data_IF_704932345040
#
_entry.id   IF_704932345040
#
_cell.length_a   1.000
_cell.length_b   1.000
_cell.length_c   1.000
_cell.angle_alpha   90.00
_cell.angle_beta   90.00
_cell.angle_gamma   90.00
#
_symmetry.space_group_name_H-M   'P 1'
#
loop_
_entity.id
_entity.type
_entity.pdbx_description
1 polymer ?
#
# COMPACT_ATOMS: atom_id res chain seq x y z
N UNK A 1 3.45 -11.58 31.96
CA UNK A 1 3.52 -10.48 30.96
C UNK A 1 3.44 -10.88 29.77
N UNK A 2 3.87 -12.08 29.15
CA UNK A 2 3.65 -12.57 28.02
C UNK A 2 1.76 -13.04 27.09
N UNK A 3 1.49 -13.08 28.40
CA UNK A 3 -0.19 -13.43 27.52
C UNK A 3 -0.84 -12.32 27.57
N UNK A 4 -0.55 -11.17 28.13
CA UNK A 4 -1.53 -10.14 27.44
C UNK A 4 -0.94 -9.60 26.41
N UNK A 5 0.49 -9.98 26.07
CA UNK A 5 0.90 -9.33 24.75
C UNK A 5 0.75 -10.06 23.41
N UNK A 6 0.48 -11.12 23.92
CA UNK A 6 -0.44 -12.37 22.98
C UNK A 6 -1.54 -12.32 22.45
N UNK A 7 -2.01 -11.64 23.90
CA UNK A 7 -3.75 -11.18 23.38
C UNK A 7 -3.85 -9.86 22.99
N UNK A 8 -3.30 -9.09 22.90
CA UNK A 8 -3.55 -7.63 22.08
C UNK A 8 -3.02 -8.07 21.16
N UNK A 9 -1.80 -8.88 20.70
CA UNK A 9 -2.05 -9.01 19.43
C UNK A 9 -2.30 -9.62 18.32
N UNK A 10 -3.11 -11.14 18.98
CA UNK A 10 -4.19 -11.09 18.29
C UNK A 10 -5.92 -10.85 18.29
N UNK A 11 -5.98 -9.51 18.78
CA UNK A 11 -7.15 -9.04 18.89
C UNK A 11 -6.70 -7.91 17.82
N UNK A 12 -5.18 -7.55 18.07
CA UNK A 12 -5.00 -6.46 16.52
C UNK A 12 -4.93 -6.98 15.20
N UNK A 13 -5.24 -8.62 15.18
CA UNK A 13 -5.64 -8.99 13.98
C UNK A 13 -6.85 -9.40 13.80
N UNK A 14 -7.71 -9.78 15.04
CA UNK A 14 -9.04 -10.16 14.40
C UNK A 14 -9.97 -9.31 14.53
N UNK A 15 -9.92 -7.99 15.42
CA UNK A 15 -10.84 -6.96 15.16
C UNK A 15 -10.72 -6.44 14.00
N UNK A 16 -9.75 -6.16 12.82
CA UNK A 16 -10.32 -5.50 11.12
C UNK A 16 -11.05 -6.61 10.91
N UNK A 17 -10.51 -7.89 11.10
CA UNK A 17 -11.89 -8.93 9.87
C UNK A 17 -13.22 -8.72 10.76
N UNK A 18 -13.15 -8.89 11.78
CA UNK A 18 -14.60 -8.94 12.76
C UNK A 18 -15.29 -7.62 12.06
N UNK A 19 -14.33 -6.66 11.97
CA UNK A 19 -15.32 -5.27 11.69
C UNK A 19 -15.63 -5.00 10.56
N UNK A 20 -14.84 -5.50 9.22
CA UNK A 20 -14.82 -6.11 7.92
C UNK A 20 -16.06 -6.57 7.74
N UNK A 21 -16.08 -7.75 8.15
CA UNK A 21 -17.09 -9.08 8.27
C UNK A 21 -18.33 -8.54 9.04
N UNK A 22 -19.06 -7.62 9.90
CA UNK A 22 -19.74 -7.21 10.74
C UNK A 22 -20.17 -6.23 9.55
N UNK A 23 -19.60 -5.26 8.87
CA UNK A 23 -19.88 -4.15 7.94
C UNK A 23 -20.74 -4.70 6.86
N UNK A 24 -20.24 -6.00 6.09
CA UNK A 24 -20.39 -6.80 5.00
C UNK A 24 -21.66 -7.80 4.97
N UNK A 25 -21.93 -8.05 6.53
CA UNK A 25 -23.28 -8.76 7.26
C UNK A 25 -24.44 -8.25 7.16
N UNK A 26 -23.93 -6.93 8.32
CA UNK A 26 -25.05 -5.61 8.09
C UNK A 26 -25.40 -5.07 6.44
N UNK A 27 -24.39 -5.14 5.55
CA UNK A 27 -25.18 -4.43 4.47
C UNK A 27 -25.94 -5.58 3.71
N UNK A 28 -25.35 -6.97 3.94
CA UNK A 28 -25.36 -7.73 2.83
C UNK A 28 -26.56 -9.02 3.83
N UNK A 29 -26.99 -8.88 4.74
CA UNK A 29 -28.20 -9.12 5.38
C UNK A 29 -29.88 -9.07 5.33
N UNK A 30 -30.05 -9.93 4.46
CA UNK A 30 -31.63 -10.35 3.94
C UNK A 30 -31.46 -9.39 2.09
N UNK A 31 -30.27 -10.06 1.68
CA UNK A 31 -30.27 -9.74 0.21
C UNK A 31 -30.27 -10.95 -0.37
N UNK A 32 -31.25 -10.81 -1.94
CA UNK A 32 -31.54 -12.04 -2.69
C UNK A 32 -30.34 -12.86 -3.42
N UNK A 33 -29.78 -13.38 -3.01
CA UNK A 33 -28.40 -14.08 -3.78
C UNK A 33 -28.50 -14.62 -5.18
N UNK A 34 -29.93 -15.30 -5.16
CA UNK A 34 -30.11 -15.62 -6.80
C UNK A 34 -30.40 -14.49 -7.37
N UNK A 35 -30.82 -13.34 -7.19
CA UNK A 35 -30.96 -12.10 -7.99
C UNK A 35 -29.59 -11.71 -8.27
N UNK A 36 -28.85 -11.94 -7.19
CA UNK A 36 -26.90 -11.25 -7.72
C UNK A 36 -26.40 -12.04 -8.61
N UNK A 37 -26.57 -13.43 -8.29
CA UNK A 37 -26.22 -14.49 -9.17
C UNK A 37 -27.05 -14.07 -10.63
N UNK A 38 -28.16 -13.54 -11.08
CA UNK A 38 -28.72 -13.61 -12.10
C UNK A 38 -27.99 -12.31 -12.51
N UNK A 39 -27.58 -11.14 -11.88
CA UNK A 39 -27.02 -10.34 -12.31
C UNK A 39 -25.87 -10.38 -12.70
N UNK A 40 -24.93 -11.14 -12.09
CA UNK A 40 -23.81 -11.46 -12.53
C UNK A 40 -23.14 -11.71 -13.80
N UNK A 41 -24.30 -12.99 -13.88
CA UNK A 41 -24.32 -14.03 -15.36
C UNK A 41 -24.97 -13.60 -15.98
N UNK A 42 -26.25 -12.70 -16.48
CA UNK A 42 -26.70 -12.10 -17.03
C UNK A 42 -26.99 -10.68 -17.49
N UNK A 43 -26.73 -10.09 -16.62
CA UNK A 43 -27.19 -8.48 -16.72
C UNK A 43 -25.78 -7.97 -17.42
N UNK A 44 -24.71 -8.29 -16.54
CA UNK A 44 -23.56 -7.85 -16.40
C UNK A 44 -22.46 -8.09 -18.04
N UNK A 45 -21.91 -6.89 -18.39
CA UNK A 45 -21.05 -7.01 -19.83
C UNK A 45 -19.15 -7.08 -19.27
N UNK A 46 -19.53 -8.52 -18.95
CA UNK A 46 -17.88 -9.10 -18.92
C UNK A 46 -16.80 -8.67 -19.91
N UNK A 47 -17.26 -8.27 -21.01
CA UNK A 47 -16.10 -7.70 -22.22
C UNK A 47 -15.39 -6.21 -21.22
N UNK A 48 -16.30 -5.47 -20.64
CA UNK A 48 -15.47 -4.32 -19.51
C UNK A 48 -14.68 -5.06 -18.53
N UNK A 49 -15.39 -5.51 -18.01
CA UNK A 49 -14.35 -6.14 -16.78
C UNK A 49 -13.28 -6.81 -17.30
N UNK A 50 -12.55 -7.90 -18.09
CA UNK A 50 -12.00 -8.34 -18.53
C UNK A 50 -11.05 -6.84 -19.20
N UNK A 51 -12.00 -5.95 -20.07
CA UNK A 51 -10.71 -5.23 -20.54
C UNK A 51 -9.85 -4.12 -19.38
N UNK A 52 -11.00 -4.09 -18.10
CA UNK A 52 -10.39 -3.58 -16.96
C UNK A 52 -8.90 -4.38 -16.44
N UNK A 53 -8.92 -5.83 -16.72
CA UNK A 53 -7.93 -6.25 -16.14
C UNK A 53 -5.91 -5.91 -16.34
N UNK A 54 -5.95 -5.71 -17.67
CA UNK A 54 -5.22 -5.42 -18.58
C UNK A 54 -4.24 -4.00 -17.15
N UNK A 55 -5.11 -2.86 -16.73
CA UNK A 55 -4.64 -1.48 -16.44
C UNK A 55 -4.68 -1.94 -14.59
N UNK A 56 -5.44 -3.21 -14.49
CA UNK A 56 -4.83 -3.68 -12.93
C UNK A 56 -3.60 -4.35 -12.33
N UNK A 57 -3.43 -4.98 -13.53
CA UNK A 57 -1.76 -5.50 -13.71
C UNK A 57 -0.73 -4.35 -14.69
N UNK A 58 -1.42 -3.57 -14.80
CA UNK A 58 -0.41 -2.97 -15.32
C UNK A 58 -0.12 -1.73 -13.88
N UNK A 59 -1.09 -1.72 -13.43
CA UNK A 59 -0.64 -0.73 -11.78
C UNK A 59 0.52 -1.60 -11.10
N UNK A 60 0.31 -2.71 -10.80
CA UNK A 60 1.26 -3.47 -10.01
C UNK A 60 2.36 -3.67 -10.83
N UNK A 61 2.57 -3.61 -11.84
CA UNK A 61 3.99 -3.98 -12.78
C UNK A 61 4.56 -2.36 -12.53
N UNK A 62 3.85 -1.44 -12.71
CA UNK A 62 4.41 0.03 -12.06
C UNK A 62 4.81 0.16 -10.92
N UNK A 63 4.02 -0.43 -10.49
CA UNK A 63 4.62 -0.49 -8.64
C UNK A 63 6.11 -1.14 -8.34
N UNK A 64 6.05 -2.75 -9.25
CA UNK A 64 7.34 -2.89 -9.09
C UNK A 64 8.88 -2.42 -9.35
N UNK A 65 7.72 -2.04 -10.54
CA UNK A 65 9.35 -1.23 -11.61
C UNK A 65 9.82 0.34 -10.50
N UNK A 66 8.89 0.83 -9.91
CA UNK A 66 8.75 2.15 -9.20
C UNK A 66 9.88 1.93 -8.07
N UNK A 67 9.20 0.80 -7.68
CA UNK A 67 9.76 0.11 -6.02
C UNK A 67 11.66 -0.42 -6.20
N UNK A 68 12.04 -0.76 -7.66
CA UNK A 68 13.30 -1.24 -7.99
C UNK A 68 13.57 0.15 -8.31
N UNK A 69 13.57 1.04 -8.61
CA UNK A 69 14.58 2.62 -8.67
C UNK A 69 14.77 2.93 -7.25
N UNK A 70 13.75 2.90 -5.92
CA UNK A 70 14.05 3.12 -4.93
C UNK A 70 15.03 2.15 -4.15
N UNK A 71 15.64 1.05 -4.19
CA UNK A 71 16.00 0.08 -4.03
C UNK A 71 17.33 0.34 -4.41
N UNK A 72 17.48 0.84 -5.85
CA UNK A 72 18.83 0.62 -6.64
C UNK A 72 19.72 1.64 -5.42
N UNK A 73 20.01 2.69 -5.41
CA UNK A 73 20.72 3.45 -4.60
C UNK A 73 21.02 2.80 -3.15
N UNK A 74 20.60 2.24 -2.66
CA UNK A 74 20.41 1.47 -1.39
C UNK A 74 21.14 0.24 -1.71
N UNK A 75 21.39 -0.58 -3.26
CA UNK A 75 21.64 -1.80 -3.14
C UNK A 75 23.39 -1.22 -3.42
N UNK A 76 23.81 0.11 -3.96
CA UNK A 76 25.13 0.64 -4.41
C UNK A 76 25.57 1.09 -3.84
N UNK A 77 25.15 1.96 -2.19
CA UNK A 77 25.75 2.26 -1.09
C UNK A 77 26.05 0.96 0.26
N UNK A 78 25.45 0.06 0.17
CA UNK A 78 26.39 -1.76 0.39
C UNK A 78 27.32 -1.72 0.17
N UNK A 79 27.58 -1.89 -1.43
CA UNK A 79 28.48 -2.21 -2.31
C UNK A 79 29.70 -1.28 -2.20
N UNK A 80 29.21 -0.56 -1.93
CA UNK A 80 30.45 0.85 -1.65
C UNK A 80 31.19 0.73 -0.06
N UNK A 81 30.63 0.38 1.21
CA UNK A 81 30.99 0.50 2.25
C UNK A 81 31.53 -0.51 2.12
N UNK A 82 30.93 -2.18 1.68
CA UNK A 82 31.78 -3.42 1.71
C UNK A 82 33.38 -3.26 1.12
N UNK A 83 33.61 -2.40 0.08
CA UNK A 83 34.60 -2.33 -1.26
C UNK A 83 35.39 -1.35 0.27
N UNK A 84 35.02 -0.27 1.11
CA UNK A 84 35.82 0.05 1.62
C UNK A 84 35.87 -0.18 2.77
N UNK A 85 35.45 -1.48 3.19
CA UNK A 85 35.76 -1.78 4.70
C UNK A 85 36.83 -3.00 4.31
N UNK A 86 36.74 -3.64 3.11
CA UNK A 86 37.99 -4.60 2.81
C UNK A 86 39.19 -3.84 2.33
N UNK A 87 39.30 -3.05 1.91
CA UNK A 87 40.17 -1.85 1.82
C UNK A 87 40.86 -1.55 2.65
N UNK A 88 40.37 -0.90 4.05
CA UNK A 88 40.86 -0.41 5.17
C UNK A 88 41.39 -1.94 5.79
N UNK A 89 40.87 -2.76 5.58
CA UNK A 89 41.54 -4.43 6.09
C UNK A 89 43.07 -4.64 5.40
N UNK A 90 42.81 -4.77 4.60
CA UNK A 90 44.44 -4.66 3.33
C UNK A 90 45.45 -3.32 3.24
N UNK A 91 45.05 -2.68 4.32
CA UNK A 91 45.99 -1.62 4.19
C UNK A 91 47.40 -1.76 5.20
N UNK A 92 48.53 -2.07 4.74
CA UNK A 92 49.88 -2.31 5.79
C UNK A 92 49.23 -1.62 7.00
N UNK A 93 49.42 -1.91 8.05
CA UNK A 93 49.72 -1.28 9.14
C UNK A 93 51.02 -0.74 8.79
N UNK A 94 51.20 0.72 8.96
CA UNK A 94 52.58 1.26 9.04
C UNK A 94 52.98 1.16 10.48
N UNK A 95 53.33 0.46 10.76
CA UNK A 95 54.15 0.28 12.08
C UNK A 95 55.24 -1.02 12.19
N UNK A 96 55.87 -1.67 11.77
CA UNK A 96 57.03 -2.22 12.06
C UNK A 96 57.88 -1.96 11.31
N UNK A 97 59.31 -1.07 11.90
CA UNK A 97 60.63 -0.96 11.48
C UNK A 97 61.01 -2.64 11.62
N UNK A 98 61.18 -3.45 10.85
CA UNK A 98 61.84 -4.84 10.89
C UNK A 98 62.31 -4.58 9.41
N UNK A 99 63.80 -4.11 9.31
CA UNK A 99 65.03 -4.92 8.78
C UNK A 99 65.09 -6.09 8.30
N UNK A 100 64.40 -6.78 7.22
CA UNK A 100 65.04 -8.13 7.11
C UNK A 100 65.09 -7.69 5.29
N UNK A 101 65.86 -8.51 4.71
CA UNK A 101 65.85 -8.62 3.38
C UNK A 101 65.87 -10.24 2.70
N UNK A 102 64.45 -10.38 1.92
CA UNK A 102 64.79 -10.78 1.13
C UNK A 102 64.31 -12.43 0.98
N UNK A 103 63.09 -12.57 0.57
CA UNK A 103 63.27 -13.82 -0.36
C UNK A 103 62.09 -13.67 -1.45
N UNK A 104 62.51 -13.07 -2.60
CA UNK A 104 61.84 -13.54 -4.00
C UNK A 104 60.83 -15.07 -3.92
N UNK A 105 60.01 -15.01 -3.94
CA UNK A 105 59.12 -16.54 -4.14
C UNK A 105 58.00 -16.20 -3.62
N UNK A 106 57.42 -15.44 -4.09
CA UNK A 106 55.53 -15.67 -4.29
C UNK A 106 54.81 -14.09 -5.28
N UNK A 107 55.39 -14.59 -6.66
CA UNK A 107 54.31 -14.02 -7.16
C UNK A 107 53.72 -15.03 -8.12
N UNK A 108 53.03 -15.99 -7.12
CA UNK A 108 51.38 -16.54 -7.68
C UNK A 108 50.18 -15.58 -7.35
N UNK A 109 50.05 -14.63 -8.55
CA UNK A 109 48.59 -14.29 -8.48
C UNK A 109 47.12 -15.21 -8.45
N UNK A 110 46.81 -15.10 -6.86
CA UNK A 110 45.78 -14.79 -6.51
C UNK A 110 44.62 -13.86 -6.94
N UNK A 111 44.83 -14.16 -8.48
CA UNK A 111 43.16 -13.42 -8.74
C UNK A 111 42.33 -13.91 -8.18
N UNK A 112 42.16 -12.98 -7.02
CA UNK A 112 40.49 -12.61 -6.38
C UNK A 112 39.49 -12.49 -7.29
N UNK A 113 38.55 -13.10 -7.68
CA UNK A 113 37.67 -12.84 -9.11
C UNK A 113 36.76 -11.58 -8.93
N UNK A 114 36.77 -10.74 -10.15
CA UNK A 114 36.51 -9.54 -10.04
C UNK A 114 35.02 -9.36 -9.05
N UNK A 115 35.14 -8.30 -8.55
CA UNK A 115 34.47 -8.06 -7.35
C UNK A 115 33.12 -7.71 -7.92
N UNK A 116 32.36 -7.98 -9.18
CA UNK A 116 31.47 -7.37 -10.06
C UNK A 116 30.22 -8.77 -9.52
N UNK A 117 30.89 -9.76 -9.01
CA UNK A 117 30.01 -11.64 -8.46
C UNK A 117 29.21 -10.86 -6.74
N UNK A 118 29.95 -9.72 -6.25
CA UNK A 118 29.54 -9.55 -5.12
C UNK A 118 28.24 -9.07 -4.48
N UNK A 119 27.72 -8.17 -5.68
CA UNK A 119 26.82 -7.06 -5.31
C UNK A 119 25.33 -7.44 -5.94
N UNK A 120 24.14 -7.03 -4.57
CA UNK A 120 23.22 -7.63 -4.94
C UNK A 120 22.68 -6.75 -5.38
N UNK A 121 21.97 -7.73 -6.61
CA UNK A 121 21.40 -7.05 -8.11
C UNK A 121 20.15 -7.06 -7.83
N UNK A 122 19.02 -6.38 -7.72
CA UNK A 122 17.98 -5.99 -7.79
C UNK A 122 17.31 -6.23 -8.74
N UNK A 123 16.60 -7.41 -8.51
CA UNK A 123 16.13 -7.99 -10.65
C UNK A 123 14.82 -7.30 -10.55
N UNK A 124 14.27 -6.73 -11.77
CA UNK A 124 13.16 -6.08 -11.52
C UNK A 124 11.56 -7.26 -11.72
N UNK A 125 12.37 -8.46 -12.11
CA UNK A 125 10.85 -9.73 -11.65
C UNK A 125 10.68 -9.58 -10.47
N UNK A 126 11.91 -9.97 -9.76
CA UNK A 126 11.35 -10.40 -7.89
C UNK A 126 10.53 -9.18 -7.16
N UNK A 127 11.13 -7.75 -7.62
CA UNK A 127 10.41 -6.62 -7.25
C UNK A 127 9.15 -6.94 -7.97
N UNK A 128 8.86 -7.26 -9.04
CA UNK A 128 6.92 -7.61 -9.17
C UNK A 128 6.39 -8.48 -8.86
N UNK A 129 7.28 -9.10 -8.62
CA UNK A 129 6.43 -10.82 -8.11
C UNK A 129 5.76 -10.45 -6.61
N UNK A 130 7.22 -9.68 -5.52
CA UNK A 130 7.11 -9.12 -4.38
C UNK A 130 5.78 -8.56 -4.38
N UNK A 131 5.66 -7.38 -4.59
CA UNK A 131 4.48 -6.93 -5.19
C UNK A 131 3.35 -7.25 -5.14
N UNK A 132 3.26 -8.56 -6.34
CA UNK A 132 2.25 -9.41 -6.80
C UNK A 132 1.24 -10.26 -5.76
N UNK A 133 2.77 -10.98 -4.63
CA UNK A 133 2.26 -11.75 -3.87
C UNK A 133 1.83 -10.55 -2.32
N UNK A 134 2.01 -9.79 -2.35
CA UNK A 134 2.21 -8.43 -1.05
C UNK A 134 0.68 -7.94 -1.63
N UNK A 135 0.05 -7.81 -2.07
CA UNK A 135 -1.23 -7.89 -2.39
C UNK A 135 -1.95 -8.79 -1.86
N UNK A 136 -1.55 -10.16 -2.28
CA UNK A 136 -1.98 -11.45 -2.35
C UNK A 136 -2.36 -11.06 -0.81
N UNK A 137 -1.19 -11.17 0.10
CA UNK A 137 -1.16 -11.61 1.38
C UNK A 137 -1.66 -10.60 2.28
N UNK A 138 -2.02 -9.50 1.84
CA UNK A 138 -2.90 -8.08 2.35
C UNK A 138 -4.56 -8.42 2.79
N UNK A 139 -4.75 -9.53 1.84
CA UNK A 139 -6.02 -10.21 1.07
C UNK A 139 -6.53 -10.93 2.92
N UNK A 140 -5.43 -11.40 3.89
CA UNK A 140 -5.51 -12.38 4.50
C UNK A 140 -5.30 -11.46 5.45
N UNK A 141 -4.07 -10.83 6.45
CA UNK A 141 -4.09 -9.91 7.23
C UNK A 141 -3.52 -8.49 6.69
N UNK A 142 -4.31 -7.26 7.08
CA UNK A 142 -4.10 -6.12 6.79
C UNK A 142 -2.58 -5.72 6.67
N UNK A 143 -2.39 -5.23 6.00
CA UNK A 143 -0.65 -4.48 5.88
C UNK A 143 0.56 -5.87 5.98
N UNK A 144 0.09 -6.81 6.04
CA UNK A 144 1.39 -8.00 5.90
C UNK A 144 1.94 -7.86 4.88
N UNK A 145 1.44 -7.93 3.80
CA UNK A 145 1.89 -7.40 1.92
C UNK A 145 3.21 -6.49 2.21
N UNK A 146 3.42 -5.88 2.97
CA UNK A 146 4.80 -4.72 3.14
C UNK A 146 6.05 -5.38 3.73
N UNK A 147 5.68 -6.10 4.97
CA UNK A 147 6.39 -7.60 5.29
C UNK A 147 7.13 -8.60 4.38
N UNK A 148 6.11 -9.16 4.19
CA UNK A 148 6.14 -10.59 2.64
C UNK A 148 7.07 -9.03 1.44
N UNK A 149 6.66 -8.73 0.83
CA UNK A 149 7.62 -7.77 -0.06
C UNK A 149 9.05 -7.48 0.41
N UNK A 150 9.35 -7.16 1.43
CA UNK A 150 10.80 -6.86 2.26
C UNK A 150 11.19 -8.41 2.25
N UNK A 151 10.45 -9.38 3.01
CA UNK A 151 11.15 -10.59 2.65
C UNK A 151 11.44 -11.52 2.14
N UNK A 152 10.75 -11.32 0.83
CA UNK A 152 11.05 -11.74 -0.68
C UNK A 152 12.08 -11.18 -1.42
N UNK A 153 12.37 -9.88 -1.23
CA UNK A 153 13.75 -9.46 -1.42
C UNK A 153 14.72 -10.00 -0.63
N UNK A 154 14.98 -10.17 0.56
CA UNK A 154 15.61 -10.12 1.17
C UNK A 154 15.93 -11.80 1.07
N UNK A 155 14.99 -12.73 0.44
CA UNK A 155 15.50 -13.89 0.47
C UNK A 155 15.86 -14.23 -0.83
N UNK A 156 15.76 -13.12 -2.18
CA UNK A 156 15.86 -13.91 -3.53
C UNK A 156 16.84 -12.73 -4.13
N UNK A 157 17.32 -11.43 -3.56
CA UNK A 157 18.18 -10.83 -4.18
C UNK A 157 19.62 -10.30 -2.93
N UNK A 158 18.97 -10.69 -1.87
CA UNK A 158 20.16 -10.28 -0.62
C UNK A 158 19.79 -8.78 0.23
N UNK A 159 18.92 -8.36 0.02
CA UNK A 159 19.04 -6.81 0.23
C UNK A 159 18.01 -6.99 1.15
N UNK A 160 18.76 -5.97 2.47
CA UNK A 160 18.63 -5.77 3.88
C UNK A 160 17.32 -5.55 4.07
N UNK A 161 16.22 -6.52 4.48
CA UNK A 161 15.27 -6.33 5.60
C UNK A 161 14.69 -4.74 5.87
N UNK A 162 15.28 -4.30 6.37
CA UNK A 162 15.22 -2.95 7.18
C UNK A 162 15.13 -1.60 6.55
N UNK A 163 16.07 -1.79 5.53
CA UNK A 163 16.34 -1.04 4.01
C UNK A 163 15.34 -1.17 3.53
N UNK A 164 14.92 -2.07 2.92
CA UNK A 164 13.88 -2.53 1.74
C UNK A 164 12.59 -1.90 2.84
N UNK A 165 12.53 -2.41 3.93
CA UNK A 165 10.98 -1.23 4.91
C UNK A 165 10.96 -0.04 4.63
N UNK A 166 12.65 0.17 5.12
CA UNK A 166 12.76 1.79 4.61
C UNK A 166 12.17 2.68 3.37
N UNK A 167 12.13 1.71 1.99
CA UNK A 167 11.84 2.31 1.40
C UNK A 167 10.09 2.24 0.52
N UNK A 168 9.79 1.32 1.03
CA UNK A 168 8.21 0.98 1.19
C UNK A 168 7.64 2.19 2.13
N UNK A 169 8.01 2.28 2.95
CA UNK A 169 7.56 3.78 3.61
C UNK A 169 7.71 5.11 2.92
N UNK A 170 8.88 5.10 2.46
CA UNK A 170 8.97 6.68 1.54
C UNK A 170 7.92 6.12 0.84
N UNK A 171 7.72 4.87 -0.23
CA UNK A 171 6.31 4.75 -1.48
C UNK A 171 4.80 4.67 -1.04
N UNK A 172 5.02 5.14 0.27
CA UNK A 172 3.69 5.01 0.98
C UNK A 172 3.22 6.69 1.06
N UNK A 173 4.51 7.27 1.73
CA UNK A 173 4.49 8.67 2.02
C UNK A 173 4.03 9.16 0.83
N UNK A 174 4.71 9.35 -0.20
CA UNK A 174 4.65 9.49 -1.72
C UNK A 174 3.10 9.45 -2.61
N UNK A 175 2.63 7.84 -1.88
CA UNK A 175 0.87 7.33 -2.66
C UNK A 175 0.01 8.41 -1.41
N UNK A 176 0.29 8.72 -0.30
CA UNK A 176 -0.55 9.27 0.69
C UNK A 176 -0.97 10.85 0.13
N UNK A 177 0.84 11.41 -0.12
CA UNK A 177 0.57 12.65 -0.81
C UNK A 177 0.26 13.06 -2.20
N UNK A 178 0.30 12.43 -2.77
CA UNK A 178 -0.78 12.46 -4.22
C UNK A 178 -2.23 12.00 -4.30
N UNK A 179 -2.90 10.82 -3.63
CA UNK A 179 -3.85 10.24 -3.22
C UNK A 179 -4.59 11.71 -2.01
N UNK A 180 -3.92 12.35 -1.49
CA UNK A 180 -4.67 13.39 -0.44
C UNK A 180 -4.88 14.64 -1.64
N UNK A 181 -3.87 14.67 -2.53
CA UNK A 181 -3.46 15.93 -3.80
C UNK A 181 -5.06 15.55 -4.39
N UNK A 182 -5.00 14.42 -5.12
CA UNK A 182 -6.24 14.20 -5.87
C UNK A 182 -7.45 14.02 -4.89
N UNK A 183 -7.54 13.33 -3.39
CA UNK A 183 -8.79 14.14 -2.80
C UNK A 183 -9.35 15.23 -2.70
N UNK A 184 -8.18 16.32 -2.22
CA UNK A 184 -8.43 17.53 -2.46
C UNK A 184 -8.88 18.13 -3.68
N UNK A 185 -8.22 18.17 -4.60
CA UNK A 185 -8.96 18.68 -6.49
C UNK A 185 -10.34 18.23 -6.88
N UNK A 186 -10.66 17.05 -6.09
CA UNK A 186 -11.73 16.05 -6.43
C UNK A 186 -12.92 17.14 -5.39
N UNK A 187 -12.61 17.29 -4.05
CA UNK A 187 -13.51 17.37 -3.41
C UNK A 187 -14.03 19.14 -4.14
N UNK A 188 -13.17 20.36 -4.20
CA UNK A 188 -13.07 21.49 -5.00
C UNK A 188 -13.88 21.44 -5.91
N UNK A 189 -13.66 20.38 -6.93
CA UNK A 189 -14.33 20.27 -8.03
C UNK A 189 -15.88 20.10 -8.45
N UNK A 190 -16.46 19.21 -7.00
CA UNK A 190 -17.25 18.51 -6.59
C UNK A 190 -18.14 18.97 -5.50
N UNK A 191 -17.66 19.96 -5.37
CA UNK A 191 -18.53 21.10 -3.91
C UNK A 191 -19.93 20.87 -4.09
N UNK A 192 -20.86 20.80 -4.86
CA UNK A 192 -22.00 21.07 -5.08
C UNK A 192 -22.66 19.40 -5.21
N UNK A 193 -21.84 18.74 -5.45
CA UNK A 193 -21.74 17.02 -5.18
C UNK A 193 -22.69 16.85 -3.40
N UNK A 194 -21.27 17.09 -2.84
CA UNK A 194 -20.96 17.31 -1.04
C UNK A 194 -21.64 18.57 -0.70
N UNK A 195 -21.86 19.43 -1.05
CA UNK A 195 -23.24 20.26 -0.41
C UNK A 195 -24.59 19.92 -0.79
N UNK A 196 -24.87 18.90 -1.71
CA UNK A 196 -26.11 18.46 -1.84
C UNK A 196 -26.55 17.01 -0.94
N UNK A 197 -25.57 16.24 -0.19
CA UNK A 197 -25.36 15.01 0.15
C UNK A 197 -25.37 15.63 1.29
N UNK A 198 -24.82 16.76 2.02
CA UNK A 198 -24.97 17.65 3.54
C UNK A 198 -26.45 18.10 3.80
N UNK A 199 -26.99 18.28 2.46
CA UNK A 199 -28.09 18.79 2.26
C UNK A 199 -28.99 17.71 3.12
N UNK A 200 -28.98 16.74 1.76
CA UNK A 200 -30.21 15.28 1.66
C UNK A 200 -29.86 14.48 2.97
N UNK A 201 -28.61 14.48 3.34
CA UNK A 201 -28.85 13.62 4.79
C UNK A 201 -28.93 14.20 5.97
N UNK A 202 -29.23 15.40 5.94
CA UNK A 202 -30.10 16.13 7.19
C UNK A 202 -28.55 16.80 8.14
N UNK A 203 -27.54 16.47 7.54
CA UNK A 203 -26.25 16.64 8.18
C UNK A 203 -25.76 18.58 7.79
N UNK A 204 -26.89 19.18 7.29
CA UNK A 204 -25.96 20.25 6.67
C UNK A 204 -26.16 20.99 8.50
N UNK A 205 -25.10 22.03 8.48
CA UNK A 205 -24.79 22.78 9.69
C UNK A 205 -26.13 23.54 10.31
N UNK A 206 -26.56 23.92 9.22
CA UNK A 206 -28.23 25.13 9.82
C UNK A 206 -29.06 24.34 10.05
N UNK A 207 -29.26 22.49 9.71
CA UNK A 207 -30.32 21.70 10.14
C UNK A 207 -29.65 21.20 11.60
N UNK A 208 -28.44 21.11 11.62
CA UNK A 208 -28.42 20.45 13.17
C UNK A 208 -28.26 21.86 14.12
N UNK A 209 -27.71 23.06 13.75
CA UNK A 209 -27.97 24.32 14.68
C UNK A 209 -29.65 24.49 14.71
N UNK A 210 -30.51 24.09 14.38
CA UNK A 210 -32.29 24.62 13.91
C UNK A 210 -32.63 23.47 15.23
N UNK A 211 -32.21 22.35 15.25
CA UNK A 211 -32.48 21.42 15.99
C UNK A 211 -32.28 21.66 17.40
N UNK A 212 -31.10 21.79 17.72
CA UNK A 212 -30.47 22.70 18.87
C UNK A 212 -31.33 23.20 19.67
N UNK A 213 -31.53 23.00 20.91
CA UNK A 213 -32.37 24.04 22.01
C UNK A 213 -30.76 24.53 22.89
N UNK A 214 -30.97 25.77 23.48
CA UNK A 214 -29.97 26.33 24.25
C UNK A 214 -29.28 24.81 25.18
N UNK A 215 -29.85 24.43 25.94
CA UNK A 215 -29.45 23.00 26.96
C UNK A 215 -28.74 22.11 25.63
N UNK A 216 -29.28 21.83 24.37
CA UNK A 216 -27.87 20.67 23.75
C UNK A 216 -27.14 21.52 23.14
N UNK A 217 -27.16 23.08 22.80
CA UNK A 217 -25.97 23.68 23.01
C UNK A 217 -25.18 23.80 23.54
N UNK A 218 -25.22 23.50 24.85
CA UNK A 218 -24.67 23.64 26.19
C UNK A 218 -24.07 21.95 26.55
N UNK A 219 -24.88 20.89 26.31
CA UNK A 219 -24.62 19.68 26.36
C UNK A 219 -23.31 19.56 25.52
N UNK A 220 -23.38 19.35 24.27
CA UNK A 220 -22.57 19.44 23.36
C UNK A 220 -21.49 20.19 23.25
N UNK A 221 -21.58 21.69 23.57
CA UNK A 221 -19.97 21.99 24.15
C UNK A 221 -19.01 21.79 25.50
N UNK A 222 -19.93 20.91 26.16
CA UNK A 222 -19.37 19.92 27.09
C UNK A 222 -18.70 19.05 26.40
N UNK A 223 -19.71 18.11 25.74
CA UNK A 223 -18.84 17.15 25.44
C UNK A 223 -17.58 17.11 24.38
N UNK A 224 -17.94 18.32 23.66
CA UNK A 224 -16.69 18.59 22.64
C UNK A 224 -15.68 19.07 23.38
N UNK A 225 -15.46 19.93 24.84
CA UNK A 225 -14.31 20.10 25.50
C UNK A 225 -14.16 18.79 26.26
N UNK A 226 -14.99 17.81 26.75
CA UNK A 226 -14.72 16.82 27.41
C UNK A 226 -13.87 15.60 26.77
N UNK A 227 -14.34 15.68 24.75
CA UNK A 227 -13.61 15.15 23.94
C UNK A 227 -12.78 15.58 23.39
N UNK A 228 -12.03 16.89 24.06
CA UNK A 228 -11.11 17.55 23.45
C UNK A 228 -9.92 16.80 24.52
N UNK A 229 -10.29 17.66 26.25
CA UNK A 229 -10.07 16.89 26.90
C UNK A 229 -9.02 16.01 27.04
N UNK A 230 -9.87 14.59 26.60
CA UNK A 230 -9.60 13.23 26.64
C UNK A 230 -8.35 13.19 25.53
N UNK A 231 -8.92 13.94 24.38
CA UNK A 231 -7.99 13.64 23.16
C UNK A 231 -6.28 14.24 23.82
N UNK A 232 -6.76 15.73 24.22
CA UNK A 232 -5.23 16.22 25.04
C UNK A 232 -4.53 14.92 25.71
N UNK A 233 -5.11 14.50 26.94
CA UNK A 233 -4.59 13.20 27.53
C UNK A 233 -4.41 12.20 26.81
N UNK A 234 -4.91 11.97 25.78
CA UNK A 234 -4.44 10.06 25.03
C UNK A 234 -3.15 10.93 24.25
N UNK A 235 -3.62 12.48 23.74
CA UNK A 235 -2.14 12.89 22.95
C UNK A 235 -0.94 12.96 24.05
N UNK A 236 -1.02 13.27 24.90
CA UNK A 236 0.06 13.41 25.79
C UNK A 236 0.44 11.88 26.52
N UNK A 237 -0.01 10.97 26.67
CA UNK A 237 -0.02 9.40 27.50
C UNK A 237 0.46 8.35 26.55
N UNK A 238 -0.10 8.66 25.00
CA UNK A 238 0.28 7.70 23.98
C UNK A 238 1.46 8.38 23.23
N UNK A 239 2.32 9.24 23.32
CA UNK A 239 3.53 10.02 22.49
C UNK A 239 2.98 10.13 21.24
N UNK A 240 1.59 9.94 20.94
CA UNK A 240 0.71 10.47 19.74
C UNK A 240 1.77 11.72 18.95
N UNK A 241 2.18 13.22 19.61
CA UNK A 241 3.27 13.91 18.99
C UNK A 241 3.98 13.30 18.42
N UNK A 242 4.72 12.89 19.69
CA UNK A 242 6.31 12.30 18.37
C UNK A 242 5.73 11.10 17.54
N UNK A 243 4.84 10.44 17.77
CA UNK A 243 4.56 9.21 16.25
C UNK A 243 4.46 10.45 14.94
N UNK A 244 3.61 11.44 15.31
CA UNK A 244 2.83 12.06 14.11
C UNK A 244 3.94 13.16 13.95
N UNK A 245 5.10 14.01 14.29
CA UNK A 245 6.59 14.37 14.46
C UNK A 245 7.10 13.02 13.47
N UNK A 246 7.25 11.68 13.97
CA UNK A 246 8.30 10.80 13.30
C UNK A 246 7.13 10.50 12.18
N UNK A 247 6.21 10.29 11.76
CA UNK A 247 5.13 10.22 10.69
C UNK A 247 5.46 11.62 9.87
N UNK A 248 5.82 12.69 9.93
CA UNK A 248 5.88 13.90 9.35
C UNK A 248 7.27 13.67 8.35
N UNK A 249 7.82 13.64 9.67
CA UNK A 249 9.68 13.64 9.41
C UNK A 249 10.19 12.78 8.45
N UNK A 250 9.36 11.64 8.52
CA UNK A 250 9.30 9.97 7.56
C UNK A 250 8.90 10.65 6.48
N UNK A 251 7.69 11.12 6.27
CA UNK A 251 7.09 11.38 4.90
C UNK A 251 8.72 12.53 3.80
N UNK A 252 8.72 13.53 5.22
CA UNK A 252 9.71 14.83 4.44
C UNK A 252 10.94 14.12 4.04
N UNK A 253 11.44 13.09 4.96
CA UNK A 253 12.74 12.35 4.25
C UNK A 253 12.25 11.34 3.00
N UNK A 254 11.12 10.94 3.10
CA UNK A 254 10.79 10.11 1.99
C UNK A 254 10.74 11.06 0.98
N UNK A 255 10.44 12.66 0.72
CA UNK A 255 10.24 13.58 -0.39
C UNK A 255 11.51 13.92 -0.62
N UNK A 256 12.39 14.22 0.41
CA UNK A 256 14.06 14.11 0.38
C UNK A 256 14.93 13.07 -0.24
N UNK A 257 14.52 12.19 0.13
CA UNK A 257 15.19 11.06 -1.10
C UNK A 257 14.95 10.48 -1.94
N UNK A 258 13.69 11.11 -2.49
CA UNK A 258 13.81 11.63 -4.13
C UNK A 258 14.75 11.75 -4.92
N UNK A 259 15.62 12.49 -4.73
CA UNK A 259 16.68 13.07 -5.04
C UNK A 259 18.28 12.06 -5.07
N UNK A 260 17.81 10.95 -4.49
CA UNK A 260 18.75 9.63 -4.54
C UNK A 260 18.41 9.14 -6.03
N UNK A 261 17.41 9.46 -6.49
CA UNK A 261 16.34 8.07 -7.57
C UNK A 261 17.27 8.63 -8.64
N UNK A 262 18.09 7.82 -9.54
CA UNK A 262 18.50 8.11 -10.37
C UNK A 262 17.83 8.30 -11.86
N UNK A 263 16.28 8.22 -11.77
CA UNK A 263 15.66 8.74 -13.01
C UNK A 263 14.37 9.11 -12.39
N UNK A 264 14.55 10.34 -11.88
CA UNK A 264 13.17 11.10 -11.44
C UNK A 264 12.04 11.40 -12.07
N UNK A 265 11.98 11.49 -13.54
CA UNK A 265 11.32 11.15 -14.65
C UNK A 265 10.48 10.18 -15.20
N UNK A 266 10.95 9.15 -14.85
CA UNK A 266 10.58 7.67 -14.91
C UNK A 266 10.27 7.15 -13.54
N UNK A 267 10.59 7.67 -12.72
CA UNK A 267 10.01 7.63 -11.02
C UNK A 267 8.65 8.30 -11.06
N UNK A 268 8.03 9.29 -11.68
CA UNK A 268 7.76 10.31 -11.50
C UNK A 268 6.19 9.94 -12.53
N UNK A 269 6.77 9.39 -14.36
CA UNK A 269 5.96 8.40 -14.87
C UNK A 269 5.31 6.83 -14.08
N UNK A 270 5.93 6.59 -13.46
CA UNK A 270 5.68 5.11 -12.59
C UNK A 270 4.42 5.14 -11.83
N UNK A 271 4.92 6.76 -11.01
CA UNK A 271 3.75 6.98 -9.93
C UNK A 271 2.43 7.58 -10.38
N UNK A 272 2.93 8.36 -11.45
CA UNK A 272 1.56 9.15 -12.12
C UNK A 272 0.77 7.89 -12.66
N UNK A 273 1.20 7.32 -13.65
CA UNK A 273 1.07 5.89 -14.10
C UNK A 273 0.75 4.94 -13.40
N UNK A 274 0.57 4.52 -12.40
CA UNK A 274 -0.11 3.29 -11.23
C UNK A 274 -1.44 4.35 -10.98
N UNK A 275 -1.87 5.18 -10.44
CA UNK A 275 -2.88 6.01 -10.10
C UNK A 275 -3.79 5.99 -11.54
N UNK A 276 -3.49 6.08 -12.49
CA UNK A 276 -4.17 6.71 -13.71
C UNK A 276 -4.63 4.69 -14.21
N UNK A 277 -3.69 3.87 -14.07
CA UNK A 277 -3.65 2.46 -13.86
C UNK A 277 -5.25 1.99 -13.41
N UNK A 278 -4.98 2.56 -11.95
CA UNK A 278 -6.02 1.91 -10.85
C UNK A 278 -7.33 2.65 -11.59
N UNK A 279 -7.45 3.63 -11.69
CA UNK A 279 -8.55 4.64 -11.87
C UNK A 279 -9.19 4.50 -13.20
N UNK A 280 -8.34 3.65 -14.45
CA UNK A 280 -9.32 2.83 -15.19
C UNK A 280 -9.60 1.43 -15.12
N UNK A 281 -8.88 0.80 -14.52
CA UNK A 281 -9.40 -0.42 -14.20
C UNK A 281 -10.60 -0.23 -13.14
N UNK A 282 -10.50 0.70 -11.95
CA UNK A 282 -12.04 1.18 -11.33
C UNK A 282 -12.92 1.44 -12.65
N UNK A 283 -13.08 2.98 -13.65
CA UNK A 283 -13.76 3.38 -14.14
C UNK A 283 -14.56 2.46 -15.05
N UNK A 284 -13.63 1.69 -15.74
CA UNK A 284 -14.19 0.54 -16.82
C UNK A 284 -15.08 -0.31 -16.36
N UNK A 285 -15.48 -0.65 -14.92
CA UNK A 285 -16.34 -1.76 -14.55
C UNK A 285 -17.71 -0.54 -14.47
N UNK A 286 -18.03 0.84 -14.55
CA UNK A 286 -18.83 0.99 -14.34
C UNK A 286 -19.56 0.65 -15.91
N UNK A 287 -18.94 0.74 -16.67
CA UNK A 287 -19.77 0.09 -18.27
C UNK A 287 -20.28 -1.62 -17.84
N UNK A 288 -19.48 -2.43 -17.03
CA UNK A 288 -20.01 -3.60 -16.65
C UNK A 288 -21.60 -3.26 -16.18
N UNK A 289 -22.34 -2.65 -15.89
CA UNK A 289 -23.67 -2.48 -15.60
C UNK A 289 -24.57 -1.38 -16.21
N UNK A 290 -25.79 -1.67 -17.14
CA UNK A 290 -26.56 -0.62 -17.37
C UNK A 290 -26.96 0.31 -16.27
N UNK A 291 -27.31 0.13 -14.97
CA UNK A 291 -27.71 1.22 -14.40
C UNK A 291 -26.02 2.25 -13.72
N UNK A 292 -25.12 2.06 -14.27
CA UNK A 292 -24.00 2.49 -13.94
C UNK A 292 -23.05 3.00 -15.16
N UNK A 293 -23.55 2.49 -16.22
CA UNK A 293 -22.81 3.09 -17.46
C UNK A 293 -22.90 4.17 -17.98
N UNK A 294 -23.84 5.58 -17.64
CA UNK A 294 -24.69 6.65 -17.85
C UNK A 294 -23.91 7.04 -16.84
N UNK A 295 -23.46 7.05 -15.85
CA UNK A 295 -22.25 8.11 -14.78
C UNK A 295 -20.98 8.43 -15.68
N UNK A 296 -20.85 9.85 -15.51
CA UNK A 296 -19.90 10.14 -16.02
C UNK A 296 -18.43 10.08 -15.38
N UNK A 297 -17.58 10.37 -16.35
CA UNK A 297 -16.25 10.24 -15.25
C UNK A 297 -15.96 11.04 -13.79
N UNK A 298 -16.90 12.44 -13.89
CA UNK A 298 -16.74 12.97 -12.68
C UNK A 298 -17.28 11.76 -10.95
N UNK A 299 -17.90 11.08 -11.25
CA UNK A 299 -19.07 10.07 -10.37
C UNK A 299 -17.61 9.28 -10.14
N UNK A 300 -17.42 8.58 -11.19
CA UNK A 300 -16.24 7.68 -10.98
C UNK A 300 -14.73 7.87 -10.33
N UNK A 301 -14.54 9.37 -10.84
CA UNK A 301 -13.50 9.66 -9.62
C UNK A 301 -13.94 10.67 -8.43
N UNK A 302 -15.13 10.56 -7.73
CA UNK A 302 -15.31 10.57 -6.86
C UNK A 302 -15.42 8.89 -6.04
N UNK A 303 -16.22 8.24 -6.54
CA UNK A 303 -16.76 7.46 -6.05
C UNK A 303 -15.05 6.66 -5.59
N UNK A 304 -14.26 6.28 -6.97
CA UNK A 304 -12.82 5.86 -6.76
C UNK A 304 -12.26 6.99 -5.62
N UNK A 305 -11.93 8.33 -5.17
CA UNK A 305 -11.59 9.10 -3.90
C UNK A 305 -12.32 8.47 -2.79
N UNK A 306 -13.32 8.26 -2.76
CA UNK A 306 -13.97 8.23 -1.36
C UNK A 306 -13.90 6.75 -1.16
N UNK A 307 -13.72 5.73 -2.07
CA UNK A 307 -13.36 4.34 -2.35
C UNK A 307 -11.86 3.99 -1.20
N UNK A 308 -10.87 5.22 -1.92
CA UNK A 308 -9.86 4.97 -1.96
C UNK A 308 -9.44 5.64 -0.15
N UNK A 309 -10.42 6.47 0.32
CA UNK A 309 -10.21 6.98 1.58
C UNK A 309 -10.25 5.75 2.52
N UNK A 310 -12.11 5.27 2.37
CA UNK A 310 -12.19 4.37 3.16
C UNK A 310 -11.21 3.06 2.94
N UNK A 311 -10.68 2.98 2.64
CA UNK A 311 -9.62 1.84 2.42
C UNK A 311 -8.59 2.04 3.84
N UNK A 312 -8.57 3.35 3.96
CA UNK A 312 -7.66 4.01 5.24
C UNK A 312 -7.44 3.06 6.20
N UNK A 313 -9.38 2.35 6.55
CA UNK A 313 -9.77 1.68 7.29
C UNK A 313 -8.84 0.24 7.40
N UNK A 314 -8.30 -0.44 8.21
CA UNK A 314 -7.82 -1.62 8.37
C UNK A 314 -7.92 -2.67 8.15
N UNK A 315 -9.26 -3.00 7.44
CA UNK A 315 -9.83 -4.46 6.90
C UNK A 315 -9.39 -5.10 5.58
N UNK A 316 -9.36 -6.06 5.74
CA UNK A 316 -8.62 -7.30 4.84
C UNK A 316 -9.41 -6.46 3.53
N UNK A 317 -8.35 -6.21 2.66
CA UNK A 317 -8.97 -5.62 1.20
C UNK A 317 -9.65 -4.09 1.25
N UNK A 318 -9.76 -4.05 2.72
CA UNK A 318 -11.07 -2.71 2.09
C UNK A 318 -12.15 -3.15 2.45
N UNK A 319 -12.90 -4.17 2.42
CA UNK A 319 -13.79 -4.93 2.89
C UNK A 319 -14.66 -4.06 3.68
N UNK A 320 -15.67 -4.46 3.52
CA UNK A 320 -16.92 -3.37 4.42
C UNK A 320 -17.14 -1.97 4.24
N UNK A 321 -15.86 -1.16 4.79
CA UNK A 321 -15.86 0.52 4.44
C UNK A 321 -15.82 0.90 3.22
N UNK A 322 -15.29 -0.36 2.26
CA UNK A 322 -15.10 0.40 0.59
C UNK A 322 -16.45 0.31 0.20
N UNK A 323 -17.03 -1.11 0.56
CA UNK A 323 -18.22 -1.15 0.15
C UNK A 323 -19.58 -0.09 0.28
N UNK A 324 -19.28 0.05 1.77
CA UNK A 324 -20.53 1.10 2.22
C UNK A 324 -19.88 2.26 1.59
N UNK A 325 -18.78 2.98 1.31
CA UNK A 325 -18.56 4.63 0.73
C UNK A 325 -18.21 4.49 -0.53
N UNK A 326 -18.21 3.20 -1.35
CA UNK A 326 -18.93 3.43 -2.45
C UNK A 326 -20.38 2.80 -2.87
N UNK A 327 -20.87 2.18 -1.99
CA UNK A 327 -22.26 2.33 -2.49
C UNK A 327 -23.23 3.24 -2.19
N UNK A 328 -22.83 4.00 -0.80
CA UNK A 328 -23.41 5.33 -0.52
C UNK A 328 -22.97 6.30 -1.68
N UNK A 329 -21.68 6.68 -2.09
CA UNK A 329 -21.91 7.95 -3.33
C UNK A 329 -22.22 7.28 -4.59
N UNK A 330 -22.53 5.81 -4.68
CA UNK A 330 -23.24 5.66 -5.92
C UNK A 330 -25.10 5.79 -6.34
N UNK A 331 -25.73 5.40 -4.94
CA UNK A 331 -27.06 6.09 -4.67
C UNK A 331 -27.13 7.62 -4.08
N UNK A 332 -26.22 8.74 -3.83
CA UNK A 332 -26.32 9.95 -4.25
C UNK A 332 -25.96 10.34 -5.70
N UNK A 333 -25.22 9.91 -6.77
CA UNK A 333 -25.76 9.57 -7.85
C UNK A 333 -26.36 9.22 -8.67
N UNK A 334 -27.88 8.75 -7.98
CA UNK A 334 -29.15 8.55 -8.51
C UNK A 334 -29.15 7.08 -8.75
N UNK A 335 -28.14 6.11 -8.48
CA UNK A 335 -28.21 4.51 -8.97
C UNK A 335 -29.15 3.89 -7.66
N UNK A 336 -29.91 3.34 -8.01
CA UNK A 336 -31.20 2.55 -7.58
C UNK A 336 -30.33 1.66 -6.28
N UNK A 337 -30.51 1.53 -5.09
CA UNK A 337 -29.86 1.16 -3.48
C UNK A 337 -29.47 -0.86 -3.99
N UNK A 338 -30.34 -1.37 -4.59
CA UNK A 338 -29.99 -2.83 -5.28
C UNK A 338 -28.94 -2.54 -5.83
N UNK A 339 -28.72 -1.94 -6.89
CA UNK A 339 -27.81 -1.99 -8.13
C UNK A 339 -26.25 -1.68 -7.76
N UNK A 340 -26.50 0.01 -6.76
CA UNK A 340 -25.23 0.00 -6.42
C UNK A 340 -24.75 -0.98 -5.32
N UNK A 341 -25.74 -1.91 -4.28
CA UNK A 341 -25.05 -2.79 -3.82
C UNK A 341 -24.50 -3.89 -4.69
N UNK A 342 -24.92 -4.32 -5.57
CA UNK A 342 -24.85 -5.40 -6.34
C UNK A 342 -23.26 -4.98 -7.41
N UNK A 343 -23.40 -3.93 -7.38
CA UNK A 343 -22.48 -2.90 -8.33
C UNK A 343 -20.62 -3.23 -7.39
N UNK A 344 -21.07 -3.14 -5.97
CA UNK A 344 -20.01 -2.69 -5.16
C UNK A 344 -19.53 -4.33 -4.66
N UNK A 345 -20.56 -5.36 -5.04
CA UNK A 345 -20.27 -6.77 -4.57
C UNK A 345 -19.72 -7.49 -5.82
N UNK A 346 -20.17 -6.89 -6.50
CA UNK A 346 -19.10 -7.86 -7.91
C UNK A 346 -18.15 -7.36 -8.35
N UNK A 347 -17.99 -6.04 -8.65
CA UNK A 347 -16.87 -5.17 -8.95
C UNK A 347 -15.56 -5.47 -8.03
N UNK A 348 -16.01 -5.82 -6.50
CA UNK A 348 -14.53 -6.15 -5.73
C UNK A 348 -14.33 -6.95 -5.76
N UNK A 349 -15.35 -8.20 -5.56
CA UNK A 349 -14.87 -9.62 -5.63
C UNK A 349 -13.83 -9.75 -6.66
N UNK A 350 -14.36 -9.63 -7.82
CA UNK A 350 -14.16 -9.96 -9.10
C UNK A 350 -12.70 -9.17 -9.69
N UNK A 351 -12.51 -8.02 -8.91
CA UNK A 351 -11.34 -7.33 -8.47
C UNK A 351 -10.26 -8.13 -7.96
N UNK A 352 -11.05 -8.53 -6.67
CA UNK A 352 -10.30 -9.22 -5.92
C UNK A 352 -9.46 -10.82 -6.24
N UNK A 353 -10.50 -10.96 -7.33
CA UNK A 353 -10.07 -12.38 -7.88
C UNK A 353 -8.80 -12.59 -8.69
N UNK A 354 -8.59 -11.30 -9.42
CA UNK A 354 -7.27 -11.04 -10.26
C UNK A 354 -5.96 -11.04 -9.21
N UNK A 355 -6.21 -10.19 -8.05
CA UNK A 355 -4.61 -10.03 -6.99
C UNK A 355 -4.88 -11.60 -6.51
N UNK A 356 -5.60 -12.64 -6.23
CA UNK A 356 -5.32 -13.80 -6.05
C UNK A 356 -4.61 -14.53 -6.95
N UNK A 357 -5.31 -14.54 -7.88
CA UNK A 357 -4.56 -15.28 -9.58
C UNK A 357 -3.28 -14.44 -9.86
N UNK A 358 -2.32 -13.22 -9.42
CA UNK A 358 -1.03 -12.35 -9.60
C UNK A 358 -0.54 -13.24 -8.59
N UNK A 359 -1.19 -13.30 -7.34
CA UNK A 359 -0.04 -13.91 -6.06
C UNK A 359 0.04 -15.06 -6.59
N UNK A 360 -0.94 -16.14 -6.54
CA UNK A 360 -0.28 -17.60 -7.06
C UNK A 360 0.91 -17.65 -7.79
N UNK A 361 0.50 -16.48 -8.96
CA UNK A 361 1.16 -16.58 -10.21
C UNK A 361 2.91 -16.22 -9.65
N UNK A 362 3.09 -15.46 -9.03
CA UNK A 362 4.22 -14.80 -8.34
C UNK A 362 4.63 -15.94 -7.55
N UNK A 363 3.94 -16.60 -6.60
CA UNK A 363 4.11 -17.88 -5.56
C UNK A 363 4.80 -18.98 -6.62
N UNK A 364 3.90 -19.35 -7.68
CA UNK A 364 4.68 -20.15 -8.75
C UNK A 364 6.07 -19.92 -9.36
N UNK A 365 5.84 -18.71 -9.89
CA UNK A 365 6.91 -17.98 -10.47
C UNK A 365 8.48 -17.67 -9.52
N UNK A 366 8.00 -17.42 -8.09
CA UNK A 366 9.18 -17.46 -7.40
C UNK A 366 9.36 -18.67 -6.98
N UNK A 367 8.79 -19.90 -7.33
CA UNK A 367 9.46 -21.43 -6.60
C UNK A 367 10.45 -21.95 -7.79
N UNK A 368 10.37 -21.44 -8.73
CA UNK A 368 10.92 -21.69 -9.68
C UNK A 368 12.60 -20.83 -10.03
N UNK A 369 12.29 -19.28 -9.39
CA UNK A 369 13.79 -18.26 -9.68
C UNK A 369 14.34 -18.85 -8.64
N UNK A 370 15.95 -18.95 -8.76
CA UNK A 370 17.26 -18.63 -8.17
C UNK A 370 17.58 -18.54 -7.19
N UNK A 371 17.62 -18.53 -5.68
CA UNK A 371 17.98 -17.91 -4.84
C UNK A 371 19.12 -16.99 -5.21
N UNK A 372 19.94 -15.81 -4.37
CA UNK A 372 20.87 -15.26 -4.96
C UNK A 372 21.77 -16.57 -3.32
N UNK A 373 22.64 -17.35 -4.00
CA UNK A 373 23.42 -18.15 -2.39
C UNK A 373 24.21 -17.36 -1.56
N UNK A 374 24.32 -16.77 -0.58
CA UNK A 374 25.19 -15.98 0.01
C UNK A 374 25.86 -17.46 0.79
N UNK A 375 27.03 -18.02 -0.20
CA UNK A 375 27.91 -18.55 0.06
C UNK A 375 29.24 -18.12 0.94
N UNK A 376 28.64 -17.01 1.78
CA UNK A 376 29.26 -16.18 3.18
C UNK A 376 29.17 -16.87 4.01
N UNK A 377 29.16 -18.15 4.94
CA UNK A 377 28.70 -18.44 6.09
C UNK A 377 29.27 -19.90 6.37
N UNK A 378 29.94 -20.27 5.50
CA UNK A 378 30.75 -21.00 5.66
C UNK A 378 32.42 -21.29 6.12
N UNK A 379 32.78 -20.07 6.32
CA UNK A 379 34.06 -20.01 7.20
C UNK A 379 33.72 -19.25 8.79
N UNK A 380 32.80 -19.27 9.24
CA UNK A 380 32.93 -19.10 10.54
C UNK A 380 32.72 -20.21 11.38
N UNK A 381 32.61 -21.07 10.75
CA UNK A 381 32.95 -22.62 11.60
C UNK A 381 34.12 -23.25 11.48
N UNK A 382 34.78 -23.36 11.52
CA UNK A 382 35.89 -23.97 11.97
C UNK A 382 36.80 -23.04 12.72
#
# INVERSE_FOLDING_TARGET
>A
MEMKTILTNIAKIIAPILLGGAILYWMYRGEDFMRLRHVLLEEMNWTWMLLSFPFGILAQLFRGWRWKQTLEPIARDISRNEERGTRNENSPSADSSDNNPMTEQQKDGNLLPPSSFLFPRIRSSICVYAVFLSYATSLIIPRLGEFTRCGVLKRYDGCSFSKALGTVVTERAIDTLLMGTVAGLTLLFQLSVFGTFFTQTGTSLDTILERFSLTGYLVTAVCIIAILILLHILFQSLNIYSKVKATASGIWQGVISLKDVKNLPLFIFFTIGIWISYFLHYYLTFFCFEATSHLGLACALVTFVVGSIAVIVPTPNGAGPWHFAVKTMLILYGVVDEYALYFVLIVHTVQTMLVVALGIYAWAALSFTKRLNNKTNSYERN
#
